data_IF_722563794425
#
_entry.id   IF_722563794425
#
_cell.length_a   1.000
_cell.length_b   1.000
_cell.length_c   1.000
_cell.angle_alpha   90.00
_cell.angle_beta   90.00
_cell.angle_gamma   90.00
#
_symmetry.space_group_name_H-M   'P 1'
#
loop_
_entity.id
_entity.type
_entity.pdbx_description
1 polymer ?
#
# COMPACT_ATOMS: atom_id res chain seq x y z
N UNK A 1 6.64 28.23 -20.51
CA UNK A 1 6.57 27.18 -19.57
C UNK A 1 4.55 26.97 -19.45
N UNK A 2 3.84 25.62 -19.60
CA UNK A 2 3.06 25.32 -19.98
C UNK A 2 2.39 25.42 -18.23
N UNK A 3 0.73 26.09 -18.56
CA UNK A 3 -0.01 25.95 -17.92
C UNK A 3 0.14 24.64 -17.06
N UNK A 4 -0.17 23.45 -17.72
CA UNK A 4 -0.14 22.41 -17.03
C UNK A 4 1.12 22.49 -16.14
N UNK A 5 2.49 22.52 -16.40
CA UNK A 5 3.24 22.86 -15.35
C UNK A 5 3.19 23.38 -14.50
N UNK A 6 2.79 24.32 -14.35
CA UNK A 6 2.42 25.42 -13.45
C UNK A 6 1.56 24.67 -12.31
N UNK A 7 0.57 24.22 -12.52
CA UNK A 7 -0.61 23.51 -12.08
C UNK A 7 0.08 22.18 -11.24
N UNK A 8 0.68 21.30 -11.80
CA UNK A 8 1.43 20.49 -11.53
C UNK A 8 2.38 20.55 -10.15
N UNK A 9 3.58 22.06 -10.29
CA UNK A 9 4.47 22.34 -9.56
C UNK A 9 3.89 22.70 -8.45
N UNK A 10 2.78 23.77 -8.33
CA UNK A 10 1.36 23.81 -6.92
C UNK A 10 1.26 22.45 -6.33
N UNK A 11 0.89 21.86 -7.16
CA UNK A 11 0.64 20.86 -6.13
C UNK A 11 1.27 19.63 -5.78
N UNK A 12 2.62 19.34 -6.50
CA UNK A 12 3.72 18.80 -5.73
C UNK A 12 4.28 19.97 -4.60
N UNK A 13 4.47 21.13 -4.83
CA UNK A 13 4.92 22.05 -3.47
C UNK A 13 4.08 21.66 -2.60
N UNK A 14 3.00 21.36 -2.50
CA UNK A 14 1.79 21.03 -1.10
C UNK A 14 2.69 19.91 -0.89
N UNK A 15 2.31 18.49 -1.62
CA UNK A 15 3.21 17.44 -1.11
C UNK A 15 4.67 17.23 -0.63
N UNK A 16 5.45 18.39 -0.68
CA UNK A 16 6.76 18.54 -0.18
C UNK A 16 6.38 18.87 1.39
N UNK A 17 5.84 19.63 1.65
CA UNK A 17 5.44 19.91 3.00
C UNK A 17 5.16 19.05 4.13
N UNK A 18 4.39 17.72 3.59
CA UNK A 18 4.36 16.25 4.16
C UNK A 18 5.59 15.56 3.99
N UNK A 19 6.57 15.53 2.88
CA UNK A 19 7.87 14.92 3.21
C UNK A 19 8.51 15.92 4.13
N UNK A 20 8.69 17.04 4.14
CA UNK A 20 9.74 17.44 4.93
C UNK A 20 9.22 17.70 6.05
N UNK A 21 7.47 17.71 6.61
CA UNK A 21 7.38 16.90 7.54
C UNK A 21 7.70 15.14 8.52
N UNK A 22 7.81 14.07 7.02
CA UNK A 22 8.09 12.67 7.34
C UNK A 22 9.53 13.16 8.01
N UNK A 23 10.74 14.12 7.25
CA UNK A 23 11.71 14.06 7.18
C UNK A 23 12.33 14.57 8.71
N UNK A 24 11.29 15.91 9.27
CA UNK A 24 11.77 16.41 10.55
C UNK A 24 11.33 16.13 11.87
N UNK A 25 10.29 15.35 11.42
CA UNK A 25 9.53 14.56 12.77
C UNK A 25 9.14 12.72 12.34
N UNK A 26 9.50 11.99 12.32
CA UNK A 26 9.59 10.53 11.43
C UNK A 26 8.95 9.55 12.84
N UNK A 27 9.50 9.70 13.53
CA UNK A 27 8.73 9.24 15.23
C UNK A 27 6.97 9.78 14.99
N UNK A 28 6.79 10.96 15.30
CA UNK A 28 5.79 11.44 15.18
C UNK A 28 4.58 10.98 14.12
N UNK A 29 5.45 10.77 12.66
CA UNK A 29 4.95 10.24 11.71
C UNK A 29 4.47 8.85 11.54
N UNK A 30 5.42 7.95 12.33
CA UNK A 30 5.55 6.67 12.51
C UNK A 30 4.50 6.43 13.43
N UNK A 31 4.18 7.37 14.78
CA UNK A 31 3.15 7.00 15.87
C UNK A 31 1.73 7.16 15.09
N UNK A 32 1.37 7.92 14.53
CA UNK A 32 0.43 8.15 13.90
C UNK A 32 0.03 7.35 12.96
N UNK A 33 0.54 6.84 12.05
CA UNK A 33 0.80 5.76 10.84
C UNK A 33 0.29 4.43 12.11
N UNK A 34 1.13 3.80 12.83
CA UNK A 34 0.89 3.23 13.97
C UNK A 34 -0.59 3.08 14.25
N UNK A 35 -0.90 4.15 14.67
CA UNK A 35 -2.25 4.48 15.64
C UNK A 35 -3.34 4.24 14.87
N UNK A 36 -3.17 4.55 13.33
CA UNK A 36 -4.10 3.83 12.35
C UNK A 36 -4.44 2.84 12.09
N UNK A 37 -3.77 2.16 11.71
CA UNK A 37 -3.41 0.99 11.34
C UNK A 37 -4.01 -0.10 12.45
N UNK A 38 -3.32 0.01 13.18
CA UNK A 38 -4.38 -0.32 14.77
C UNK A 38 -5.43 -0.51 15.00
N UNK A 39 -5.85 0.93 14.84
CA UNK A 39 -7.60 1.20 15.36
C UNK A 39 -8.34 0.61 13.65
N UNK A 40 -7.53 0.48 12.59
CA UNK A 40 -8.45 -0.10 11.47
C UNK A 40 -8.16 -1.97 11.64
N UNK A 41 -6.95 -2.24 12.36
CA UNK A 41 -6.75 -3.91 12.28
C UNK A 41 -7.57 -4.48 13.57
N UNK A 42 -8.07 -3.69 14.75
CA UNK A 42 -8.63 -4.02 15.92
C UNK A 42 -9.64 -5.07 15.71
N UNK A 43 -10.66 -4.44 14.89
CA UNK A 43 -12.34 -4.81 14.33
C UNK A 43 -12.24 -5.65 13.41
N UNK A 44 -10.74 -6.69 12.99
CA UNK A 44 -10.56 -7.65 11.99
C UNK A 44 -10.64 -9.27 12.79
N UNK A 45 -10.95 -9.93 12.43
CA UNK A 45 -10.97 -11.84 12.81
C UNK A 45 -9.08 -11.41 13.65
N UNK A 46 -8.76 -11.33 12.52
CA UNK A 46 -7.24 -11.39 13.55
C UNK A 46 -7.00 -10.08 14.47
N UNK A 47 -7.70 -9.01 14.18
CA UNK A 47 -7.07 -7.94 15.62
C UNK A 47 -7.85 -8.56 17.13
N UNK A 48 -9.21 -9.41 16.44
CA UNK A 48 -10.08 -9.52 17.72
C UNK A 48 -9.05 -10.84 18.50
N UNK A 49 -8.72 -11.70 17.52
CA UNK A 49 -7.78 -13.29 17.66
C UNK A 49 -6.26 -12.96 18.83
N UNK A 50 -5.64 -11.65 18.54
CA UNK A 50 -4.78 -11.46 19.60
C UNK A 50 -5.13 -10.45 20.01
N UNK A 51 -5.99 -10.24 20.69
CA UNK A 51 -6.68 -8.99 21.73
C UNK A 51 -6.13 -7.66 21.09
N UNK A 52 -5.63 -7.46 19.45
CA UNK A 52 -5.70 -5.86 19.45
C UNK A 52 -6.69 -4.46 19.35
N UNK A 53 -6.52 -4.19 20.47
CA UNK A 53 -7.15 -2.48 20.96
C UNK A 53 -6.83 -1.66 20.02
N UNK A 54 -7.23 -0.81 19.65
CA UNK A 54 -7.24 0.66 19.26
C UNK A 54 -6.45 1.35 19.73
N UNK A 55 -5.94 1.20 20.65
CA UNK A 55 -4.84 1.97 21.60
C UNK A 55 -3.75 1.62 21.99
N UNK A 56 -3.22 0.32 21.33
CA UNK A 56 -1.91 -0.92 21.79
C UNK A 56 -0.99 0.08 21.03
N UNK A 57 -0.11 0.58 22.43
CA UNK A 57 1.95 0.97 22.08
C UNK A 57 1.70 -0.27 21.37
N UNK A 58 3.32 0.33 19.95
CA UNK A 58 4.02 -1.02 19.46
C UNK A 58 4.46 -1.92 20.29
N UNK A 59 4.82 -1.74 21.39
CA UNK A 59 5.69 -2.80 22.29
C UNK A 59 4.55 -3.88 22.70
N UNK A 60 3.66 -3.21 23.03
CA UNK A 60 2.26 -4.35 23.44
C UNK A 60 1.93 -4.92 22.08
N UNK A 61 1.25 -4.18 21.44
CA UNK A 61 1.56 -4.79 19.98
C UNK A 61 2.67 -6.21 19.40
N UNK A 62 3.64 -6.02 19.74
CA UNK A 62 4.53 -6.89 19.46
C UNK A 62 4.52 -8.08 20.35
N UNK A 63 4.44 -7.68 21.81
CA UNK A 63 3.97 -8.98 22.72
C UNK A 63 2.90 -9.53 22.71
N UNK A 64 1.97 -8.92 21.95
CA UNK A 64 0.23 -10.00 21.53
C UNK A 64 0.36 -10.71 20.36
N UNK A 65 0.50 -10.24 19.16
CA UNK A 65 0.78 -10.90 17.68
C UNK A 65 2.27 -11.68 17.70
N UNK A 66 3.17 -11.26 18.04
CA UNK A 66 4.57 -12.06 17.61
C UNK A 66 4.92 -11.93 16.42
N UNK A 67 6.21 -12.59 16.16
CA UNK A 67 6.26 -12.38 14.93
C UNK A 67 6.13 -13.21 13.94
N UNK A 68 4.75 -13.16 12.72
CA UNK A 68 4.15 -14.29 11.92
C UNK A 68 5.13 -14.46 10.87
N UNK A 69 5.27 -15.78 10.26
CA UNK A 69 5.62 -16.11 9.17
C UNK A 69 4.53 -16.65 7.92
N UNK A 70 4.86 -16.74 6.60
CA UNK A 70 3.98 -16.76 5.79
C UNK A 70 2.83 -17.63 5.74
N UNK A 71 3.82 -18.99 6.11
CA UNK A 71 2.45 -20.09 6.74
C UNK A 71 1.64 -19.94 7.53
N UNK A 72 1.81 -19.09 8.59
CA UNK A 72 1.53 -18.54 9.99
C UNK A 72 0.21 -17.91 9.08
N UNK A 73 0.08 -17.16 8.57
CA UNK A 73 -0.56 -16.33 7.84
C UNK A 73 -1.33 -16.57 6.69
N UNK A 74 -1.04 -17.44 6.14
CA UNK A 74 -1.93 -17.84 4.90
C UNK A 74 -3.55 -18.60 4.93
N UNK A 75 -3.61 -19.12 6.30
CA UNK A 75 -5.04 -19.50 6.50
C UNK A 75 -5.76 -18.35 6.53
N UNK A 76 -5.43 -17.21 6.75
CA UNK A 76 -6.33 -16.13 6.36
C UNK A 76 -6.28 -15.13 5.41
N UNK A 77 -4.96 -14.91 4.34
CA UNK A 77 -5.30 -14.98 2.96
C UNK A 77 -6.23 -16.01 2.53
N UNK A 78 -6.11 -16.99 2.48
CA UNK A 78 -7.26 -18.19 1.70
C UNK A 78 -8.78 -17.61 1.65
N UNK A 79 -8.69 -17.84 2.74
CA UNK A 79 -10.05 -17.07 3.28
C UNK A 79 -10.37 -15.14 2.77
N UNK A 80 -9.63 -14.78 2.57
CA UNK A 80 -9.74 -13.49 1.80
C UNK A 80 -9.81 -14.17 0.08
N UNK A 81 -9.13 -14.78 -0.27
CA UNK A 81 -9.18 -15.07 -1.54
C UNK A 81 -9.88 -15.56 -1.73
N UNK A 82 -11.17 -16.08 -0.50
CA UNK A 82 -12.36 -16.91 -1.25
C UNK A 82 -13.10 -15.81 -0.48
N UNK A 83 -13.24 -14.64 -0.49
CA UNK A 83 -14.02 -13.50 -0.70
C UNK A 83 -14.52 -13.27 0.87
N UNK A 84 -13.93 -13.61 2.00
CA UNK A 84 -14.65 -13.86 3.30
C UNK A 84 -14.08 -12.28 3.67
N UNK A 85 -14.99 -11.36 4.48
CA UNK A 85 -14.80 -9.91 5.04
C UNK A 85 -13.75 -9.78 6.30
N UNK A 86 -13.40 -9.15 6.61
CA UNK A 86 -12.91 -8.69 8.23
C UNK A 86 -12.02 -9.58 8.39
N UNK A 87 -11.29 -10.38 7.96
CA UNK A 87 -10.35 -11.70 8.32
C UNK A 87 -9.55 -11.25 8.57
N UNK A 88 -8.08 -11.08 7.97
CA UNK A 88 -6.74 -9.63 8.50
C UNK A 88 -6.79 -8.63 8.13
N UNK A 89 -7.76 -7.84 7.26
CA UNK A 89 -7.52 -6.28 7.08
C UNK A 89 -9.24 -6.18 6.68
N UNK A 90 -9.89 -4.54 6.83
CA UNK A 90 -10.88 -4.33 7.24
C UNK A 90 -11.90 -4.55 5.69
N UNK A 91 -12.76 -5.18 5.74
CA UNK A 91 -13.07 -4.95 4.54
C UNK A 91 -13.36 -6.13 3.87
N UNK A 92 -13.24 -5.92 2.25
CA UNK A 92 -13.53 -7.37 1.29
C UNK A 92 -12.13 -7.20 0.93
N UNK A 93 -11.49 -7.86 0.17
CA UNK A 93 -10.12 -7.61 -0.24
C UNK A 93 -10.07 -7.75 -1.81
N UNK A 94 -10.31 -7.33 -2.54
CA UNK A 94 -10.13 -8.15 -4.09
C UNK A 94 -9.06 -7.51 -4.60
N UNK A 95 -8.13 -7.35 -4.69
CA UNK A 95 -6.34 -7.52 -5.19
C UNK A 95 -5.69 -8.17 -4.17
N UNK A 96 -5.35 -9.36 -4.97
CA UNK A 96 -4.19 -9.94 -4.76
C UNK A 96 -2.82 -9.90 -5.76
N UNK A 97 -1.44 -9.58 -5.24
CA UNK A 97 -0.53 -10.18 -5.68
C UNK A 97 0.23 -10.97 -5.25
N UNK A 98 0.56 -12.03 -6.62
CA UNK A 98 1.54 -13.03 -6.42
C UNK A 98 2.87 -12.68 -6.80
N UNK A 99 3.66 -13.07 -5.66
CA UNK A 99 5.00 -13.44 -5.76
C UNK A 99 5.87 -14.26 -6.61
N UNK A 100 6.66 -13.85 -7.33
CA UNK A 100 7.88 -14.39 -7.97
C UNK A 100 8.27 -15.54 -6.96
N UNK A 101 7.98 -16.90 -7.24
CA UNK A 101 8.23 -17.75 -6.34
C UNK A 101 9.72 -18.38 -6.88
N UNK A 102 10.67 -18.20 -6.26
CA UNK A 102 12.19 -18.51 -6.57
C UNK A 102 12.84 -19.60 -5.93
N UNK A 103 12.39 -19.93 -4.79
CA UNK A 103 13.37 -21.35 -4.21
C UNK A 103 11.92 -22.16 -3.45
N UNK A 104 10.44 -21.78 -3.28
CA UNK A 104 9.88 -23.00 -2.80
C UNK A 104 8.96 -22.92 -4.29
N UNK A 105 8.36 -24.04 -4.90
CA UNK A 105 7.41 -24.41 -6.15
C UNK A 105 6.30 -24.17 -5.48
N UNK A 106 5.64 -22.68 -4.57
CA UNK A 106 4.65 -22.64 -4.76
C UNK A 106 4.50 -20.64 -4.85
N UNK A 107 3.76 -19.71 -5.93
CA UNK A 107 3.97 -18.42 -5.61
C UNK A 107 3.04 -17.99 -4.13
N UNK A 108 3.31 -17.01 -3.63
CA UNK A 108 2.90 -16.39 -2.48
C UNK A 108 1.97 -15.56 -2.80
N UNK A 109 0.73 -15.59 -2.30
CA UNK A 109 -0.92 -14.25 -2.33
C UNK A 109 -0.38 -13.41 -0.98
N UNK A 110 -0.27 -12.17 -1.73
CA UNK A 110 0.15 -10.86 -1.12
C UNK A 110 -1.55 -10.68 -0.84
N UNK A 111 -2.31 -9.77 -0.41
CA UNK A 111 -3.26 -8.76 -0.28
C UNK A 111 -3.11 -7.69 -0.12
N UNK A 112 -3.92 -6.86 -0.97
CA UNK A 112 -3.46 -5.50 -1.61
C UNK A 112 -4.50 -4.93 -1.13
N UNK A 113 -4.89 -4.12 -0.30
CA UNK A 113 -5.74 -3.41 0.23
C UNK A 113 -6.28 -1.94 -0.14
N UNK A 114 -7.18 -1.32 -0.36
CA UNK A 114 -7.42 -0.04 -1.13
C UNK A 114 -6.39 0.79 -0.80
N UNK A 115 -6.07 0.92 0.46
CA UNK A 115 -5.46 1.93 1.73
C UNK A 115 -4.08 1.44 1.20
N UNK A 116 -3.20 0.10 0.98
CA UNK A 116 -2.19 -0.34 1.04
C UNK A 116 -1.61 0.82 -0.57
N UNK A 117 -3.15 0.57 -1.36
CA UNK A 117 -2.54 1.07 -2.41
C UNK A 117 -2.63 2.42 -2.44
N UNK A 118 -3.15 3.33 -1.84
CA UNK A 118 -2.94 4.50 -1.91
C UNK A 118 -2.14 4.59 -0.99
N UNK A 119 -1.14 4.44 0.02
CA UNK A 119 -0.54 4.88 0.82
C UNK A 119 0.93 4.35 0.65
N UNK A 120 0.73 3.30 0.27
CA UNK A 120 2.32 2.64 -0.29
C UNK A 120 2.46 3.26 -1.32
N UNK A 121 1.80 2.95 -2.98
CA UNK A 121 2.52 3.18 -4.46
C UNK A 121 1.61 4.30 -4.62
N UNK A 122 0.58 4.65 -3.99
CA UNK A 122 0.20 6.00 -5.28
C UNK A 122 0.92 7.45 -4.05
N UNK A 123 0.58 7.25 -3.08
CA UNK A 123 1.49 8.04 -2.42
C UNK A 123 3.07 8.47 -2.63
N UNK A 124 3.43 7.35 -2.51
CA UNK A 124 4.91 6.99 -2.70
C UNK A 124 5.56 7.58 -3.93
N UNK A 125 4.65 6.89 -5.26
CA UNK A 125 5.32 7.60 -6.26
C UNK A 125 5.17 9.16 -6.94
N UNK A 126 3.83 9.72 -5.96
CA UNK A 126 3.65 11.20 -6.23
C UNK A 126 4.73 11.80 -5.40
N UNK A 127 5.44 11.25 -4.33
CA UNK A 127 6.68 11.55 -3.25
C UNK A 127 7.51 11.78 -4.46
N UNK A 128 8.26 10.75 -5.26
CA UNK A 128 9.22 10.58 -5.73
C UNK A 128 9.09 11.80 -6.88
N UNK A 129 7.80 11.68 -7.63
CA UNK A 129 7.37 12.93 -8.46
C UNK A 129 8.11 14.12 -8.01
N UNK A 130 7.24 14.67 -6.65
CA UNK A 130 7.69 15.97 -6.09
C UNK A 130 8.96 16.22 -5.50
N UNK A 131 9.82 15.44 -5.44
CA UNK A 131 11.11 15.19 -5.14
C UNK A 131 11.72 15.76 -6.76
N UNK A 132 11.67 14.69 -7.56
CA UNK A 132 12.27 15.30 -8.39
C UNK A 132 11.57 16.38 -8.88
N UNK A 133 10.43 17.06 -9.23
CA UNK A 133 10.19 18.40 -9.70
C UNK A 133 10.98 19.57 -9.12
N UNK A 134 10.85 19.42 -7.62
CA UNK A 134 11.57 20.39 -6.55
C UNK A 134 13.00 20.40 -6.85
N UNK A 135 14.12 19.03 -7.04
CA UNK A 135 15.08 19.46 -7.45
C UNK A 135 15.37 19.84 -8.92
N UNK A 136 14.11 19.60 -9.69
CA UNK A 136 14.68 19.84 -11.23
C UNK A 136 13.63 20.83 -11.85
N UNK A 137 13.21 21.86 -11.49
CA UNK A 137 12.43 23.36 -11.56
C UNK A 137 11.72 23.06 -13.16
N UNK A 138 13.09 22.85 -14.28
CA UNK A 138 12.86 23.05 -15.50
C UNK A 138 12.70 21.59 -16.27
N UNK A 139 12.11 20.87 -15.47
CA UNK A 139 12.13 19.12 -15.93
C UNK A 139 10.70 18.97 -16.71
N UNK A 140 10.86 18.35 -17.41
CA UNK A 140 9.63 18.33 -18.70
C UNK A 140 9.02 16.41 -18.44
N UNK A 141 9.54 15.95 -17.22
CA UNK A 141 8.62 14.61 -17.21
C UNK A 141 7.08 14.34 -17.05
N UNK A 142 6.44 15.73 -16.87
CA UNK A 142 5.04 15.32 -17.57
C UNK A 142 4.49 16.11 -18.86
N UNK A 143 5.63 16.66 -19.38
CA UNK A 143 5.02 17.01 -21.14
C UNK A 143 5.26 16.03 -22.01
N UNK A 144 5.99 14.99 -21.78
CA UNK A 144 5.63 13.14 -22.99
C UNK A 144 4.57 12.22 -22.09
N UNK A 145 4.96 11.15 -23.08
CA UNK A 145 3.98 10.12 -23.05
C UNK A 145 4.39 9.30 -21.90
N UNK A 146 4.16 8.72 -21.00
CA UNK A 146 4.74 7.40 -20.20
C UNK A 146 4.56 6.12 -21.14
N UNK A 147 5.55 5.47 -20.69
CA UNK A 147 5.59 3.82 -21.27
C UNK A 147 5.77 3.15 -20.27
N UNK A 148 4.72 2.09 -19.64
CA UNK A 148 4.33 1.32 -18.45
C UNK A 148 4.51 0.05 -18.84
N UNK A 149 5.07 -1.09 -18.65
CA UNK A 149 5.45 -2.17 -18.54
C UNK A 149 4.76 -3.01 -17.28
N UNK A 150 4.22 -3.93 -17.34
CA UNK A 150 3.36 -4.44 -16.24
C UNK A 150 3.13 -6.26 -16.71
N UNK A 151 3.39 -6.71 -15.61
CA UNK A 151 2.81 -8.34 -15.74
C UNK A 151 1.30 -8.53 -16.18
N UNK A 152 0.49 -9.88 -16.01
CA UNK A 152 -0.96 -10.03 -16.29
C UNK A 152 -1.34 -10.35 -15.22
N UNK A 153 -2.64 -10.36 -15.19
CA UNK A 153 -3.90 -10.59 -14.08
C UNK A 153 -4.73 -11.42 -14.57
N UNK A 154 -5.18 -12.17 -13.50
CA UNK A 154 -6.80 -13.20 -13.88
C UNK A 154 -7.58 -12.97 -13.09
N UNK A 155 -8.72 -12.79 -13.27
CA UNK A 155 -9.79 -12.67 -12.64
C UNK A 155 -10.60 -13.88 -12.06
N UNK A 156 -10.30 -14.40 -10.76
CA UNK A 156 -10.93 -15.21 -10.03
C UNK A 156 -12.14 -15.06 -8.80
N UNK A 157 -13.29 -15.67 -8.77
CA UNK A 157 -13.78 -15.30 -7.14
C UNK A 157 -14.36 -14.43 -6.90
N UNK A 158 -14.23 -13.21 -7.85
CA UNK A 158 -14.84 -11.69 -8.15
C UNK A 158 -13.25 -10.99 -7.72
N UNK A 159 -12.01 -11.80 -7.23
CA UNK A 159 -10.47 -10.59 -6.95
C UNK A 159 -9.82 -10.69 -8.12
N UNK A 160 -9.21 -9.31 -8.30
CA UNK A 160 -7.60 -9.62 -9.13
C UNK A 160 -7.16 -10.20 -8.61
N UNK A 161 -6.42 -11.25 -9.29
CA UNK A 161 -4.74 -11.86 -9.24
C UNK A 161 -3.61 -11.98 -9.70
N UNK A 162 -2.71 -10.94 -10.00
CA UNK A 162 -1.55 -10.82 -10.71
C UNK A 162 -0.28 -10.83 -10.05
N UNK A 163 0.76 -10.41 -10.68
CA UNK A 163 1.86 -9.83 -10.41
C UNK A 163 1.62 -8.45 -10.08
N UNK A 164 2.55 -8.20 -9.09
CA UNK A 164 2.83 -7.12 -8.18
C UNK A 164 2.27 -5.52 -9.36
N UNK A 165 3.50 -6.03 -10.49
CA UNK A 165 3.12 -5.08 -11.51
C UNK A 165 2.22 -4.96 -12.44
N UNK A 166 1.30 -5.45 -12.36
CA UNK A 166 0.09 -5.47 -13.06
C UNK A 166 -1.31 -4.57 -12.07
N UNK A 167 -0.87 -5.05 -11.28
CA UNK A 167 -1.89 -4.90 -9.76
C UNK A 167 -2.00 -3.40 -9.47
N UNK A 168 -0.24 -3.18 -9.45
CA UNK A 168 -0.09 -1.75 -9.63
C UNK A 168 -1.10 -1.00 -10.88
N UNK A 169 -0.60 -1.16 -11.75
CA UNK A 169 -0.22 -0.26 -12.80
C UNK A 169 -2.36 -0.28 -13.28
N UNK A 170 -3.12 -1.20 -12.88
CA UNK A 170 -4.51 -1.31 -12.69
C UNK A 170 -4.93 -0.33 -11.50
N UNK A 171 -4.47 -0.10 -10.49
CA UNK A 171 -5.06 0.93 -9.55
C UNK A 171 -4.35 2.44 -10.08
N UNK A 172 -3.50 2.54 -10.53
CA UNK A 172 -3.22 3.68 -11.19
C UNK A 172 -3.79 4.43 -12.35
N UNK A 173 -4.35 3.71 -13.82
CA UNK A 173 -5.39 3.95 -14.61
C UNK A 173 -6.67 4.59 -14.14
N UNK A 174 -7.02 4.64 -12.70
CA UNK A 174 -8.35 4.76 -12.38
C UNK A 174 -7.69 6.08 -11.74
N UNK A 175 -7.29 6.65 -11.45
CA UNK A 175 -6.74 8.11 -10.49
C UNK A 175 -6.78 8.96 -11.55
#
# INVERSE_FOLDING_TARGET
MSIRNSLLRTYFARRMKAIDRFRRHPDQVQAEMFRQLIARGADTEFGRRHGVAKHLTPEAFAARVGVQDYESFKPYIERMLAGEKNVAAPGWVTLFARSSGTTSDRSKFIPVTRESVWWNHTLGMRDVAAVYASAKPQTKIFDGKTLTLGGSYVRENGALIGDLSAVLILSLIHI
#
